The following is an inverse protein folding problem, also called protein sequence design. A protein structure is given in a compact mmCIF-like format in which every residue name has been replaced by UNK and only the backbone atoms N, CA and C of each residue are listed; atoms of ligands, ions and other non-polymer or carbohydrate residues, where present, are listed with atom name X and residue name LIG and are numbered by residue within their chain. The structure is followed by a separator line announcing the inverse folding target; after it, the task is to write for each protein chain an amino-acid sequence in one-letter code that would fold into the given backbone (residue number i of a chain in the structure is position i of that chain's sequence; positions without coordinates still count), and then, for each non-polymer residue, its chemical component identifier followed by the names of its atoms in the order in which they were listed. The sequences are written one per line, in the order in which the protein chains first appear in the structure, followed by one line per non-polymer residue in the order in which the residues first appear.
data_IF_240350215226
#
_entry.id   IF_240350215226
#
_cell.length_a   1.000
_cell.length_b   1.000
_cell.length_c   1.000
_cell.angle_alpha   90.00
_cell.angle_beta   90.00
_cell.angle_gamma   90.00
#
_symmetry.space_group_name_H-M   'P 1'
#
loop_
_entity.id
_entity.type
_entity.pdbx_description
1 polymer ?
#
# COMPACT_ATOMS: atom_id res chain seq x y z
N UNK A 1 14.46 0.60 -28.35
CA UNK A 1 13.72 0.89 -28.31
C UNK A 1 13.65 0.96 -28.42
N UNK A 2 13.93 0.61 -27.90
CA UNK A 2 13.44 0.50 -27.35
C UNK A 2 13.42 0.58 -26.84
N UNK A 3 12.86 0.66 -26.28
CA UNK A 3 12.05 0.33 -26.34
C UNK A 3 12.44 0.35 -26.19
N UNK A 4 12.94 0.55 -25.15
CA UNK A 4 12.68 0.43 -25.03
C UNK A 4 12.57 0.25 -24.69
N UNK A 5 12.86 0.23 -24.19
CA UNK A 5 12.37 0.15 -24.32
C UNK A 5 12.46 -0.24 -23.84
N UNK A 6 12.87 -0.01 -23.74
CA UNK A 6 11.90 -0.09 -23.19
C UNK A 6 12.28 -0.46 -22.58
N UNK A 7 11.78 -0.49 -22.28
CA UNK A 7 11.74 -0.87 -21.98
C UNK A 7 11.52 -1.43 -21.93
N UNK A 8 11.19 -1.01 -21.44
CA UNK A 8 10.49 -1.55 -21.58
C UNK A 8 10.29 -1.61 -21.71
N UNK A 9 10.54 -1.96 -21.62
CA UNK A 9 9.54 -2.61 -21.66
C UNK A 9 8.76 -3.03 -21.53
N UNK A 10 8.32 -3.69 -20.95
CA UNK A 10 7.76 -3.76 -21.69
C UNK A 10 7.85 -4.43 -20.77
N UNK A 11 7.39 -5.03 -20.51
CA UNK A 11 6.44 -5.01 -20.17
C UNK A 11 5.74 -5.53 -19.96
N UNK A 12 5.46 -5.91 -19.58
CA UNK A 12 4.61 -6.01 -19.89
C UNK A 12 3.85 -5.80 -18.59
N UNK A 13 3.20 -6.00 -18.42
CA UNK A 13 2.89 -6.32 -17.34
C UNK A 13 3.12 -5.47 -17.24
N UNK A 14 3.19 -5.35 -17.47
CA UNK A 14 3.36 -3.95 -17.56
C UNK A 14 1.87 -3.31 -16.91
N UNK A 15 1.25 -4.13 -17.06
CA UNK A 15 -0.50 -3.58 -16.58
C UNK A 15 -0.25 -3.56 -15.31
N UNK A 16 0.29 -3.57 -14.42
CA UNK A 16 0.48 -3.13 -13.58
C UNK A 16 1.26 -1.89 -12.87
N UNK A 17 2.48 -1.54 -14.32
CA UNK A 17 3.39 -0.76 -13.49
C UNK A 17 2.49 0.82 -13.47
N UNK A 18 1.36 0.97 -14.43
CA UNK A 18 1.72 2.48 -14.34
C UNK A 18 0.79 2.91 -12.77
N UNK A 19 -0.09 1.64 -12.10
CA UNK A 19 -0.25 1.97 -10.66
C UNK A 19 1.49 2.28 -9.77
N UNK A 20 2.02 1.23 -10.11
CA UNK A 20 3.30 1.63 -9.24
C UNK A 20 4.00 2.73 -9.68
N UNK A 21 4.25 3.12 -10.90
CA UNK A 21 4.91 4.66 -10.79
C UNK A 21 4.25 5.86 -10.34
N UNK A 22 2.57 5.65 -9.84
CA UNK A 22 2.19 6.85 -9.79
C UNK A 22 2.25 6.94 -7.87
N UNK A 23 2.98 5.76 -6.83
CA UNK A 23 3.29 5.08 -5.74
C UNK A 23 4.47 6.40 -5.28
N UNK A 24 3.92 7.39 -4.53
CA UNK A 24 5.03 8.81 -4.05
C UNK A 24 6.00 7.89 -3.38
N UNK A 25 7.47 8.21 -3.80
CA UNK A 25 8.29 7.63 -3.19
C UNK A 25 8.48 7.31 -1.54
N UNK A 26 7.56 8.39 -0.57
CA UNK A 26 7.51 8.41 0.53
C UNK A 26 6.68 7.31 1.10
N UNK A 27 5.87 6.78 -0.07
CA UNK A 27 4.72 5.66 0.27
C UNK A 27 5.15 4.12 -0.22
N UNK A 28 6.88 4.06 -0.31
CA UNK A 28 7.38 3.02 -0.89
C UNK A 28 8.23 2.99 0.39
N UNK A 29 8.34 1.01 0.89
CA UNK A 29 9.81 0.62 2.34
C UNK A 29 10.47 -0.16 1.28
N UNK A 30 11.55 -0.09 1.40
CA UNK A 30 12.94 -0.72 0.53
C UNK A 30 13.93 -1.49 1.81
N UNK A 31 13.69 -2.56 2.01
CA UNK A 31 13.24 -3.73 0.86
C UNK A 31 11.92 -4.14 2.07
N UNK A 32 10.31 -4.58 1.19
CA UNK A 32 9.51 -4.91 1.72
C UNK A 32 9.26 -5.71 3.09
N UNK A 33 8.53 -5.23 4.17
CA UNK A 33 8.81 -6.06 5.21
C UNK A 33 8.28 -7.62 4.93
N UNK A 34 9.00 -8.86 5.88
CA UNK A 34 8.74 -10.19 5.30
C UNK A 34 7.93 -10.86 6.65
N UNK A 35 8.01 -9.60 7.59
CA UNK A 35 7.12 -9.77 9.19
C UNK A 35 6.02 -9.17 8.96
N UNK A 36 4.77 -9.66 9.43
CA UNK A 36 3.64 -8.92 9.43
C UNK A 36 2.84 -9.04 11.13
N UNK A 37 2.74 -8.07 11.61
CA UNK A 37 1.90 -8.24 13.00
C UNK A 37 0.54 -8.07 12.99
N UNK A 38 -0.06 -7.40 11.44
CA UNK A 38 -1.73 -7.59 11.45
C UNK A 38 -2.42 -8.19 10.27
N UNK A 39 -3.30 -8.40 10.25
CA UNK A 39 -3.91 -8.88 9.28
C UNK A 39 -5.33 -7.50 8.64
N UNK A 40 -5.88 -7.78 7.92
CA UNK A 40 -6.94 -6.88 7.59
C UNK A 40 -7.82 -7.83 7.44
N UNK A 41 -9.51 -7.47 8.40
CA UNK A 41 -10.46 -8.47 8.29
C UNK A 41 -11.43 -8.14 7.66
N UNK A 42 -11.54 -6.63 6.96
CA UNK A 42 -12.50 -5.90 6.42
C UNK A 42 -11.93 -5.28 5.15
N UNK A 43 -12.57 -5.41 4.18
CA UNK A 43 -11.74 -4.27 3.13
C UNK A 43 -11.97 -2.84 3.19
N UNK A 44 -11.03 -2.34 2.87
CA UNK A 44 -10.82 -0.90 3.59
C UNK A 44 -9.71 -0.05 2.60
N UNK A 45 -10.14 1.17 2.52
CA UNK A 45 -9.64 1.90 2.15
C UNK A 45 -8.16 2.58 2.35
N UNK A 46 -7.14 3.26 2.09
CA UNK A 46 -5.93 3.44 2.65
C UNK A 46 -5.68 4.89 1.47
N UNK A 47 -4.84 5.42 2.30
CA UNK A 47 -4.11 7.02 1.93
C UNK A 47 -3.28 7.38 1.95
N UNK A 48 -2.26 7.96 0.79
CA UNK A 48 -0.67 7.89 0.97
C UNK A 48 -0.64 8.95 1.96
N UNK A 49 -1.56 10.36 2.43
CA UNK A 49 -0.99 10.87 2.92
C UNK A 49 -1.58 11.22 4.21
N UNK A 50 -2.46 10.37 4.76
CA UNK A 50 -3.38 10.46 5.39
C UNK A 50 -4.54 10.00 5.83
N UNK A 51 -5.10 9.53 6.76
CA UNK A 51 -7.08 9.00 6.67
C UNK A 51 -7.95 10.58 6.04
N UNK A 52 -8.58 10.85 5.23
CA UNK A 52 -9.47 12.07 5.07
C UNK A 52 -10.83 11.24 4.51
N UNK A 53 -11.46 11.38 5.16
CA UNK A 53 -12.94 11.76 5.04
C UNK A 53 -13.72 12.13 3.87
N UNK A 54 -12.83 12.95 2.95
CA UNK A 54 -13.53 13.86 2.41
C UNK A 54 -12.47 13.63 1.03
N UNK A 55 -10.96 13.83 1.05
CA UNK A 55 -10.53 12.84 0.10
C UNK A 55 -10.87 11.81 -0.48
N UNK A 56 -10.86 11.20 -1.84
CA UNK A 56 -10.91 9.79 -2.42
C UNK A 56 -9.84 9.07 -1.89
N UNK A 57 -10.33 7.68 -1.45
CA UNK A 57 -8.88 6.92 -1.29
C UNK A 57 -7.77 6.37 -2.48
N UNK A 58 -6.83 6.62 -1.70
CA UNK A 58 -5.51 5.91 -2.87
C UNK A 58 -5.68 4.57 -3.84
N UNK A 59 -6.14 3.63 -2.65
CA UNK A 59 -6.39 2.32 -3.21
C UNK A 59 -7.14 1.57 -1.87
N UNK A 60 -7.09 0.53 -1.78
CA UNK A 60 -7.73 -0.90 -1.21
C UNK A 60 -7.37 -1.79 -0.23
N UNK A 61 -7.18 -1.96 0.60
CA UNK A 61 -6.78 -3.34 1.17
C UNK A 61 -8.19 -4.38 0.99
N UNK A 62 -7.83 -5.44 0.77
CA UNK A 62 -8.35 -6.49 0.60
C UNK A 62 -8.52 -7.72 1.70
N UNK A 63 -9.47 -8.49 2.03
CA UNK A 63 -9.34 -9.12 3.62
C UNK A 63 -8.27 -10.05 2.93
N UNK A 64 -7.45 -10.23 3.80
CA UNK A 64 -6.51 -11.21 4.57
C UNK A 64 -5.10 -10.28 4.08
N UNK A 65 -5.09 -9.54 3.41
CA UNK A 65 -3.91 -8.41 3.38
C UNK A 65 -3.43 -8.67 4.60
N UNK A 66 -1.71 -9.09 4.57
CA UNK A 66 -1.48 -8.78 5.87
C UNK A 66 -0.45 -7.68 5.98
N UNK A 67 -0.08 -6.95 7.08
CA UNK A 67 0.74 -5.43 7.15
C UNK A 67 1.57 -5.64 8.14
N UNK A 68 2.55 -4.78 8.45
CA UNK A 68 3.08 -4.29 9.92
C UNK A 68 2.51 -3.36 10.15
N UNK A 69 2.17 -3.07 11.47
CA UNK A 69 1.93 -1.45 12.10
C UNK A 69 3.04 -0.72 12.66
N UNK A 70 3.32 0.48 11.99
CA UNK A 70 4.49 1.01 12.13
C UNK A 70 4.27 1.96 12.95
N UNK A 71 3.25 2.76 12.76
CA UNK A 71 3.18 4.06 13.73
C UNK A 71 0.65 3.61 13.90
N UNK A 72 0.66 4.40 14.91
CA UNK A 72 -1.03 4.47 15.21
C UNK A 72 -0.80 5.73 16.03
N UNK A 73 -1.69 6.59 15.60
CA UNK A 73 -2.12 8.03 15.92
C UNK A 73 -3.69 8.32 15.44
N UNK A 74 -4.49 8.55 16.85
CA UNK A 74 -6.17 8.98 16.80
C UNK A 74 -6.93 8.12 15.90
N UNK A 75 -6.87 6.90 15.96
CA UNK A 75 -7.39 6.27 15.04
C UNK A 75 -7.13 5.69 13.38
N UNK A 76 -5.96 6.49 13.53
CA UNK A 76 -5.34 5.95 11.89
C UNK A 76 -3.88 5.14 12.17
N UNK A 77 -3.73 4.31 11.22
CA UNK A 77 -2.78 3.25 11.63
C UNK A 77 -1.87 3.46 10.15
N UNK A 78 -0.97 3.82 10.28
CA UNK A 78 0.20 3.36 9.35
C UNK A 78 0.92 2.34 9.10
N UNK A 79 0.66 1.92 8.27
CA UNK A 79 0.97 -0.10 7.58
C UNK A 79 2.17 0.31 6.54
N UNK A 80 2.87 -1.20 6.53
CA UNK A 80 3.24 -1.40 4.70
C UNK A 80 2.92 -2.76 4.97
N UNK A 81 2.65 -2.89 3.66
CA UNK A 81 2.40 -4.58 3.19
C UNK A 81 3.34 -5.44 2.67
N UNK A 82 3.06 -6.52 2.24
CA UNK A 82 4.27 -6.85 1.36
C UNK A 82 4.78 -6.47 0.45
N UNK A 83 4.17 -5.64 -0.34
CA UNK A 83 4.46 -5.14 -1.43
C UNK A 83 5.84 -3.73 -1.12
N UNK A 84 5.86 -3.49 0.02
CA UNK A 84 6.38 -2.11 0.52
C UNK A 84 5.60 -1.08 0.52
N UNK A 85 4.57 -0.90 0.44
CA UNK A 85 3.56 -0.06 0.03
C UNK A 85 3.18 0.68 1.74
N UNK A 86 3.52 1.83 2.37
CA UNK A 86 3.27 2.42 3.40
C UNK A 86 2.31 3.11 3.26
N UNK A 87 1.13 3.55 4.08
CA UNK A 87 0.16 3.86 3.26
C UNK A 87 -0.77 4.04 5.21
N UNK A 88 -1.74 5.05 4.87
CA UNK A 88 -2.73 5.00 6.68
C UNK A 88 -3.86 4.65 5.97
N UNK A 89 -4.60 3.57 7.29
CA UNK A 89 -5.32 3.08 6.98
C UNK A 89 -6.42 3.30 8.58
N UNK A 90 -7.82 2.70 8.21
CA UNK A 90 -8.23 3.06 9.78
C UNK A 90 -7.94 1.67 9.80
N UNK A 91 -7.47 1.67 11.82
CA UNK A 91 -7.35 0.65 13.11
C UNK A 91 -8.64 -0.13 13.19
N UNK A 92 -9.62 -0.03 12.51
CA UNK A 92 -10.64 -0.73 12.60
C UNK A 92 -10.69 -2.02 11.75
N UNK A 93 -10.28 -2.23 10.93
CA UNK A 93 -10.45 -3.18 10.12
C UNK A 93 -8.67 -3.95 10.22
N UNK A 94 -7.69 -3.91 10.88
CA UNK A 94 -7.08 -4.50 11.75
C UNK A 94 -7.08 -5.60 12.62
N UNK A 95 -6.10 -6.23 12.61
CA UNK A 95 -6.39 -7.56 13.97
C UNK A 95 -5.01 -7.69 14.36
N UNK A 96 -4.67 -8.12 15.05
CA UNK A 96 -3.20 -8.09 15.16
C UNK A 96 -3.07 -9.90 15.46
N UNK A 97 -1.99 -10.42 14.45
CA UNK A 97 -1.72 -11.74 14.16
C UNK A 97 -1.43 -12.37 15.46
#
# INVERSE_FOLDING_TARGET
MGELAVNNVIRPNAVVLPDSAQVPERNVVKPPPNRFTHEVVAEQPYYYMGVDQVAPPDGKFAIGAQVVLLRHEAGECWVADERGLYVATSCGGLRAL
#
